data_IF_337300174886
#
_entry.id   IF_337300174886
#
_cell.length_a   1.000
_cell.length_b   1.000
_cell.length_c   1.000
_cell.angle_alpha   90.00
_cell.angle_beta   90.00
_cell.angle_gamma   90.00
#
_symmetry.space_group_name_H-M   'P 1'
#
loop_
_entity.id
_entity.type
_entity.pdbx_description
1 polymer ?
#
# COMPACT_ATOMS: atom_id res chain seq x y z
N UNK A 1 -1.91 6.71 -15.16
CA UNK A 1 -1.60 7.56 -14.19
C UNK A 1 -1.54 8.21 -12.86
N UNK A 2 -0.11 8.61 -12.42
CA UNK A 2 0.16 8.42 -10.58
C UNK A 2 -1.30 9.31 -9.72
N UNK A 3 -2.04 8.71 -9.10
CA UNK A 3 -2.74 9.20 -8.43
C UNK A 3 -2.37 10.53 -7.60
N UNK A 4 -2.76 11.22 -7.26
CA UNK A 4 -1.49 11.83 -6.11
C UNK A 4 -2.41 11.71 -4.70
N UNK A 5 -1.65 10.94 -3.44
CA UNK A 5 -1.84 10.80 -2.10
C UNK A 5 -2.59 11.81 -2.08
N UNK A 6 -3.06 13.39 -2.29
CA UNK A 6 -4.30 13.90 -1.50
C UNK A 6 -5.28 13.59 -2.23
N UNK A 7 -5.87 12.54 -3.47
CA UNK A 7 -7.01 12.04 -3.85
C UNK A 7 -7.55 11.11 -3.14
N UNK A 8 -6.89 10.40 -2.15
CA UNK A 8 -7.23 9.57 -1.08
C UNK A 8 -8.44 9.59 -0.70
N UNK A 9 -9.75 8.94 -0.79
CA UNK A 9 -10.68 8.68 0.58
C UNK A 9 -10.20 7.91 1.31
N UNK A 10 -10.68 8.19 2.59
CA UNK A 10 -11.31 7.72 3.92
C UNK A 10 -11.64 6.37 3.23
N UNK A 11 -11.52 5.08 3.96
CA UNK A 11 -12.78 3.60 3.53
C UNK A 11 -11.68 3.41 2.03
N UNK A 12 -10.81 3.80 1.46
CA UNK A 12 -10.90 3.59 -0.11
C UNK A 12 -9.67 2.52 0.64
N UNK A 13 -8.92 1.64 0.14
CA UNK A 13 -8.27 0.36 -0.22
C UNK A 13 -6.82 0.68 -1.09
N UNK A 14 -5.76 0.94 -1.12
CA UNK A 14 -4.36 0.82 -1.27
C UNK A 14 -3.85 -0.40 -1.35
N UNK A 15 -2.90 -1.08 -2.53
CA UNK A 15 -1.38 -1.46 -1.94
C UNK A 15 -0.07 -0.79 -1.94
N UNK A 16 0.56 -0.72 -0.75
CA UNK A 16 1.97 -0.14 -0.80
C UNK A 16 2.94 -1.08 -1.27
N UNK A 17 3.93 -0.46 -1.88
CA UNK A 17 4.76 -1.36 -2.09
C UNK A 17 5.86 -1.21 -0.68
N UNK A 18 6.25 -2.16 0.12
CA UNK A 18 7.24 -2.33 1.18
C UNK A 18 9.02 -2.97 0.39
N UNK A 19 9.36 -2.95 1.25
CA UNK A 19 10.85 -3.88 0.93
C UNK A 19 11.18 -4.43 2.15
N UNK A 20 10.81 -5.98 2.00
CA UNK A 20 10.91 -6.76 3.18
C UNK A 20 11.62 -7.77 3.16
N UNK A 21 12.69 -8.06 4.21
CA UNK A 21 13.51 -9.19 4.20
C UNK A 21 12.73 -10.67 3.59
N UNK A 22 13.33 -11.12 2.56
CA UNK A 22 13.04 -12.37 2.36
C UNK A 22 13.21 -13.50 3.12
N UNK A 23 12.73 -14.37 3.75
CA UNK A 23 12.74 -15.64 4.69
C UNK A 23 13.66 -16.39 3.70
N UNK A 24 14.88 -16.27 4.46
CA UNK A 24 16.27 -17.66 4.09
C UNK A 24 15.87 -18.92 4.32
N UNK A 25 14.74 -19.63 3.35
CA UNK A 25 15.16 -20.81 3.11
C UNK A 25 16.55 -21.45 2.45
N UNK A 26 17.47 -21.81 3.07
CA UNK A 26 18.66 -22.08 2.32
C UNK A 26 19.76 -21.34 2.20
N UNK A 27 20.49 -21.04 3.77
CA UNK A 27 22.14 -20.86 3.35
C UNK A 27 22.72 -20.24 2.30
N UNK A 28 22.01 -19.02 2.43
CA UNK A 28 22.81 -17.59 1.47
C UNK A 28 22.86 -16.45 2.21
N UNK A 29 24.13 -15.94 2.74
CA UNK A 29 23.87 -14.71 3.57
C UNK A 29 23.98 -13.43 2.78
N UNK A 30 23.65 -13.28 1.41
CA UNK A 30 23.01 -11.91 0.36
C UNK A 30 21.72 -11.91 0.95
N UNK A 31 21.30 -10.71 2.04
CA UNK A 31 20.17 -10.20 2.30
C UNK A 31 19.41 -9.75 0.82
N UNK A 32 18.58 -10.93 0.59
CA UNK A 32 18.00 -10.58 -0.27
C UNK A 32 16.59 -9.77 -0.05
N UNK A 33 16.44 -8.76 -0.45
CA UNK A 33 15.16 -7.81 0.08
C UNK A 33 14.33 -7.73 -1.91
N UNK A 34 13.19 -8.51 -1.14
CA UNK A 34 11.86 -8.55 -1.87
C UNK A 34 10.79 -7.09 -1.97
N UNK A 35 10.69 -7.14 -3.03
CA UNK A 35 9.38 -5.72 -3.03
C UNK A 35 8.14 -6.49 -3.02
N UNK A 36 7.13 -6.34 -1.93
CA UNK A 36 5.91 -6.76 -1.47
C UNK A 36 4.75 -5.69 -1.28
N UNK A 37 3.97 -6.23 -2.18
CA UNK A 37 2.79 -5.35 -2.22
C UNK A 37 1.59 -5.62 -0.47
N UNK A 38 1.56 -4.29 -0.17
CA UNK A 38 0.71 -4.73 1.38
C UNK A 38 -0.47 -4.09 1.10
N UNK A 39 -1.76 -4.78 1.31
CA UNK A 39 -3.04 -3.79 1.43
C UNK A 39 -3.16 -2.79 2.53
N UNK A 40 -3.31 -1.75 2.08
CA UNK A 40 -3.98 -0.88 3.22
C UNK A 40 -4.97 0.39 3.48
N UNK A 41 -5.71 -0.02 3.91
CA UNK A 41 -7.20 0.86 4.59
C UNK A 41 -7.11 2.52 4.78
N UNK A 42 -7.47 3.58 3.97
CA UNK A 42 -7.07 4.98 4.56
C UNK A 42 -8.21 5.20 5.87
N UNK A 43 -7.79 5.51 6.52
CA UNK A 43 -8.06 5.43 8.12
C UNK A 43 -8.60 7.30 8.50
N UNK A 44 -7.68 7.30 8.10
CA UNK A 44 -7.73 9.18 8.15
C UNK A 44 -7.00 9.93 7.42
N UNK A 45 -7.65 11.54 6.80
CA UNK A 45 -7.38 12.12 5.71
C UNK A 45 -7.57 13.97 7.05
N UNK A 46 -6.11 14.60 6.99
CA UNK A 46 -6.53 15.68 7.10
C UNK A 46 -5.75 16.84 6.24
N UNK A 47 -6.79 17.92 5.82
CA UNK A 47 -6.16 18.68 4.81
C UNK A 47 -4.48 19.24 5.19
N UNK A 48 -3.62 19.64 6.26
CA UNK A 48 -2.56 19.86 6.76
C UNK A 48 -1.46 18.84 6.98
N UNK A 49 -1.86 17.04 7.06
CA UNK A 49 -1.25 15.96 7.01
C UNK A 49 -1.38 15.25 6.11
N UNK A 50 -0.38 14.49 6.32
CA UNK A 50 -0.47 12.88 5.12
C UNK A 50 -1.48 11.87 5.67
N UNK A 51 -2.10 11.39 4.65
CA UNK A 51 -3.21 10.73 4.60
C UNK A 51 -2.36 9.31 5.50
N UNK A 52 -3.53 8.75 6.37
CA UNK A 52 -3.32 7.45 7.48
C UNK A 52 -3.58 6.64 6.97
N UNK A 53 -2.79 5.34 6.92
CA UNK A 53 -3.56 3.96 6.73
C UNK A 53 -3.01 2.82 7.15
N UNK A 54 -4.31 2.39 7.42
CA UNK A 54 -3.57 1.07 8.41
C UNK A 54 -3.62 -0.07 7.36
N UNK A 55 -2.66 -0.72 8.05
CA UNK A 55 -1.95 -2.11 6.57
C UNK A 55 -2.89 -3.30 7.14
N UNK A 56 -2.85 -4.35 6.25
CA UNK A 56 -4.14 -5.67 6.46
C UNK A 56 -3.20 -6.50 7.73
N UNK A 57 -2.30 -5.92 8.11
CA UNK A 57 -1.57 -6.90 9.70
C UNK A 57 -2.06 -6.33 10.88
N UNK A 58 -2.71 -4.87 10.59
CA UNK A 58 -3.12 -3.88 11.85
C UNK A 58 -2.48 -2.50 11.91
N UNK A 59 -0.73 -2.84 11.26
CA UNK A 59 -0.21 -1.75 11.59
C UNK A 59 -0.31 -0.03 10.93
N UNK A 60 -0.24 1.04 11.07
CA UNK A 60 -0.82 2.15 11.18
C UNK A 60 0.56 2.68 10.44
N UNK A 61 0.06 3.61 9.39
CA UNK A 61 1.39 4.49 8.72
C UNK A 61 0.97 5.58 8.09
N UNK A 62 1.81 6.44 7.61
CA UNK A 62 1.26 7.37 6.76
C UNK A 62 1.95 7.46 5.35
N UNK A 63 0.80 8.13 4.72
CA UNK A 63 1.21 7.88 3.22
C UNK A 63 1.99 8.93 2.72
N UNK A 64 3.04 8.76 2.86
CA UNK A 64 3.77 9.80 2.10
C UNK A 64 4.30 10.33 0.62
N UNK A 65 4.65 11.10 0.50
CA UNK A 65 5.10 11.58 -1.41
C UNK A 65 5.55 10.34 -1.72
N UNK A 66 7.13 10.02 -1.04
CA UNK A 66 7.83 8.61 -1.92
C UNK A 66 7.64 7.77 -1.66
N UNK A 67 6.71 7.26 -1.29
CA UNK A 67 6.13 6.12 -0.90
C UNK A 67 5.29 5.52 -2.43
N UNK A 68 5.56 4.36 -2.89
CA UNK A 68 5.19 3.56 -3.89
C UNK A 68 3.63 3.06 -3.61
N UNK A 69 2.67 3.23 -3.84
CA UNK A 69 1.08 3.00 -3.60
C UNK A 69 0.49 2.66 -5.28
N UNK A 70 -0.40 1.61 -5.07
CA UNK A 70 -2.01 1.76 -6.39
C UNK A 70 -2.89 1.21 -5.50
N UNK A 71 -4.32 2.23 -6.21
CA UNK A 71 -5.20 1.96 -5.74
C UNK A 71 -5.79 0.63 -6.28
N UNK A 72 -6.04 0.10 -5.45
CA UNK A 72 -6.83 -1.51 -5.53
C UNK A 72 -8.16 -1.18 -5.85
N UNK A 73 -8.37 -0.36 -7.40
CA UNK A 73 -9.31 -0.72 -8.05
C UNK A 73 -10.07 -1.79 -7.88
N UNK A 74 -11.25 -2.05 -6.85
CA UNK A 74 -12.17 -2.78 -6.51
C UNK A 74 -12.32 -3.08 -8.19
N UNK A 75 -11.84 -3.96 -9.06
CA UNK A 75 -12.14 -4.14 -10.89
C UNK A 75 -13.69 -4.78 -10.40
N UNK A 76 -14.58 -3.83 -10.76
CA UNK A 76 -16.07 -4.00 -11.02
C UNK A 76 -15.87 -4.92 -12.09
N UNK A 77 -15.49 -6.36 -12.49
CA UNK A 77 -16.32 -6.72 -13.19
C UNK A 77 -16.81 -6.33 -14.02
N UNK A 78 -17.08 -5.37 -15.07
CA UNK A 78 -17.73 -5.41 -16.09
C UNK A 78 -17.53 -6.52 -17.24
N UNK A 79 -18.07 -7.20 -16.65
CA UNK A 79 -18.98 -8.80 -17.13
C UNK A 79 -20.13 -9.25 -16.80
N UNK A 80 -21.35 -8.22 -17.32
CA UNK A 80 -22.57 -8.43 -17.58
C UNK A 80 -22.63 -7.27 -18.70
N UNK A 81 -23.08 -8.29 -20.08
CA UNK A 81 -23.64 -9.23 -20.40
C UNK A 81 -24.33 -9.46 -22.00
#
# INVERSE_FOLDING_TARGET
MAGHSADLLVGEIIEIKYRVPQPAFDEQPDSRLSDRWIAAEIIHRDEDAFPIARLADGQITDIRAYMTWRRVSRSVDANHG
#
